data_IF_465404999824
#
_entry.id   IF_465404999824
#
_cell.length_a   1.000
_cell.length_b   1.000
_cell.length_c   1.000
_cell.angle_alpha   90.00
_cell.angle_beta   90.00
_cell.angle_gamma   90.00
#
_symmetry.space_group_name_H-M   'P 1'
#
loop_
_entity.id
_entity.type
_entity.pdbx_description
1 polymer ?
#
# COMPACT_ATOMS: atom_id res chain seq x y z
N UNK A 1 -4.88 18.11 5.32
CA UNK A 1 -6.24 17.61 5.43
C UNK A 1 -7.44 17.73 4.48
N UNK A 2 -6.25 16.18 3.85
CA UNK A 2 -7.22 15.09 2.81
C UNK A 2 -8.08 14.04 2.89
N UNK A 3 -9.02 13.93 2.83
CA UNK A 3 -9.91 13.07 3.54
C UNK A 3 -9.52 11.86 2.04
N UNK A 4 -9.52 10.36 2.85
CA UNK A 4 -9.17 9.52 2.30
C UNK A 4 -10.00 9.42 0.73
N UNK A 5 -9.50 8.97 -0.23
CA UNK A 5 -10.32 9.35 -1.74
C UNK A 5 -11.30 8.24 -2.14
N UNK A 6 -12.18 7.95 -1.21
CA UNK A 6 -13.57 7.00 -1.05
C UNK A 6 -13.73 6.68 -2.66
N UNK A 7 -13.09 5.65 -3.06
CA UNK A 7 -13.21 5.09 -4.73
C UNK A 7 -14.85 4.52 -5.01
N UNK A 8 -15.49 4.84 -4.42
CA UNK A 8 -17.18 4.03 -4.13
C UNK A 8 -17.93 5.09 -5.13
N UNK A 9 -18.15 6.28 -5.76
CA UNK A 9 -18.69 6.63 -6.56
C UNK A 9 -18.56 7.16 -7.43
N UNK A 10 -18.80 6.46 -8.49
CA UNK A 10 -18.13 6.45 -10.19
C UNK A 10 -19.15 5.65 -10.97
N UNK A 11 -20.61 5.28 -11.20
CA UNK A 11 -21.16 4.95 -12.13
C UNK A 11 -20.69 5.51 -13.57
N UNK A 12 -20.34 4.58 -14.70
CA UNK A 12 -20.30 5.18 -15.99
C UNK A 12 -19.11 5.12 -16.12
N UNK A 13 -17.72 5.62 -15.39
CA UNK A 13 -16.36 6.26 -15.93
C UNK A 13 -15.73 4.97 -17.06
N UNK A 14 -15.30 6.36 -18.07
CA UNK A 14 -14.79 5.79 -19.38
C UNK A 14 -13.40 4.36 -18.82
N UNK A 15 -13.87 3.22 -18.97
CA UNK A 15 -12.54 2.19 -18.59
C UNK A 15 -11.30 1.82 -19.05
N UNK A 16 -11.16 3.08 -19.65
CA UNK A 16 -9.59 3.67 -20.66
C UNK A 16 -8.15 2.82 -19.65
N UNK A 17 -8.40 3.36 -18.51
CA UNK A 17 -7.04 3.08 -17.76
C UNK A 17 -6.97 1.54 -17.41
N UNK A 18 -7.68 0.91 -17.10
CA UNK A 18 -8.17 -0.75 -17.31
C UNK A 18 -8.05 -1.53 -18.83
N UNK A 19 -8.59 -1.02 -19.63
CA UNK A 19 -7.72 -0.95 -21.04
C UNK A 19 -6.59 -1.08 -21.90
N UNK A 20 -5.93 0.21 -21.12
CA UNK A 20 -4.85 0.13 -21.32
C UNK A 20 -3.59 -0.90 -20.46
N UNK A 21 -4.06 -1.32 -19.33
CA UNK A 21 -3.47 -1.96 -18.17
C UNK A 21 -3.43 -3.17 -18.70
N UNK A 22 -4.57 -3.94 -19.43
CA UNK A 22 -4.58 -5.43 -19.99
C UNK A 22 -3.70 -5.35 -21.06
N UNK A 23 -3.57 -4.54 -21.92
CA UNK A 23 -2.87 -4.12 -23.16
C UNK A 23 -1.52 -4.69 -22.49
N UNK A 24 -1.25 -3.88 -21.17
CA UNK A 24 0.31 -4.28 -20.76
C UNK A 24 0.93 -5.19 -19.66
N UNK A 25 0.09 -5.86 -19.10
CA UNK A 25 0.24 -6.47 -18.30
C UNK A 25 0.03 -8.35 -18.82
N UNK A 26 0.63 -9.00 -18.45
CA UNK A 26 1.18 -10.31 -19.31
C UNK A 26 -0.07 -11.40 -17.86
N UNK A 27 0.45 -11.07 -16.92
CA UNK A 27 0.18 -11.58 -15.53
C UNK A 27 -0.37 -10.69 -14.77
N UNK A 28 -1.34 -11.51 -13.69
CA UNK A 28 -1.99 -10.55 -12.67
C UNK A 28 -1.11 -9.69 -11.62
N UNK A 29 -1.47 -8.61 -11.76
CA UNK A 29 -1.26 -7.80 -9.77
C UNK A 29 -1.59 -8.73 -9.04
N UNK A 30 0.17 -9.21 -7.92
CA UNK A 30 -0.46 -9.94 -6.91
C UNK A 30 -0.18 -9.05 -5.62
N UNK A 31 -1.35 -8.85 -4.90
CA UNK A 31 -1.80 -8.21 -4.01
C UNK A 31 -1.97 -8.52 -2.49
N UNK A 32 -1.13 -7.99 -1.61
CA UNK A 32 -1.43 -8.95 -0.60
C UNK A 32 -1.85 -7.56 0.71
N UNK A 33 -2.75 -7.62 1.46
CA UNK A 33 -3.71 -6.94 2.39
C UNK A 33 -3.27 -7.60 3.95
N UNK A 34 -2.81 -6.97 4.78
CA UNK A 34 -2.57 -7.45 5.94
C UNK A 34 -2.88 -6.88 7.18
N UNK A 35 -4.39 -6.66 7.73
CA UNK A 35 -5.07 -5.85 8.86
C UNK A 35 -6.38 -5.46 7.93
N UNK A 36 -7.02 -6.15 7.12
CA UNK A 36 -7.90 -5.83 5.99
C UNK A 36 -9.23 -5.01 6.54
N UNK A 37 -9.55 -5.05 8.04
CA UNK A 37 -10.50 -4.57 8.85
C UNK A 37 -10.83 -3.51 7.72
N UNK A 38 -12.45 -3.68 7.97
CA UNK A 38 -13.34 -2.75 6.68
C UNK A 38 -13.20 -2.93 5.16
N UNK A 39 -12.49 -3.78 4.66
CA UNK A 39 -12.11 -4.35 3.21
C UNK A 39 -11.21 -3.93 2.18
N UNK A 40 -10.85 -4.89 1.49
CA UNK A 40 -9.71 -4.00 0.74
C UNK A 40 -10.52 -3.42 -0.73
N UNK A 41 -10.06 -1.92 -0.54
CA UNK A 41 -10.49 -0.75 -1.14
C UNK A 41 -10.04 0.05 -2.24
N UNK A 42 -8.35 -0.56 -2.39
CA UNK A 42 -7.36 0.00 -2.84
C UNK A 42 -7.53 0.15 -4.61
N UNK A 43 -8.25 -0.87 -4.69
CA UNK A 43 -7.94 -0.98 -6.42
C UNK A 43 -9.15 -0.82 -7.18
N UNK A 44 -10.37 -0.85 -6.85
CA UNK A 44 -11.14 0.07 -7.61
C UNK A 44 -11.44 -0.90 -8.71
N UNK A 45 -11.35 -0.23 -9.57
CA UNK A 45 -11.73 -1.15 -11.45
C UNK A 45 -10.66 -2.13 -11.62
N UNK A 46 -9.25 -1.56 -11.08
CA UNK A 46 -7.82 -2.39 -11.51
C UNK A 46 -7.95 -3.63 -10.72
N UNK A 47 -8.97 -3.80 -9.93
CA UNK A 47 -9.18 -5.40 -9.28
C UNK A 47 -9.25 -6.46 -9.75
N UNK A 48 -10.01 -5.67 -11.12
CA UNK A 48 -10.12 -7.36 -12.49
C UNK A 48 -8.81 -7.60 -12.95
N UNK A 49 -7.47 -6.94 -12.72
CA UNK A 49 -6.42 -7.21 -13.30
C UNK A 49 -5.24 -8.05 -11.66
N UNK A 50 -6.32 -8.19 -10.53
CA UNK A 50 -5.44 -8.57 -9.40
C UNK A 50 -5.88 -10.14 -8.74
N UNK A 51 -4.94 -10.22 -8.18
CA UNK A 51 -4.69 -11.69 -7.43
C UNK A 51 -4.64 -10.99 -6.08
N UNK A 52 -6.18 -10.92 -5.16
CA UNK A 52 -5.93 -10.18 -3.82
C UNK A 52 -6.12 -11.30 -2.97
N UNK A 53 -5.00 -11.50 -1.88
CA UNK A 53 -5.11 -12.11 -0.51
C UNK A 53 -4.87 -10.91 0.40
N UNK A 54 -6.35 -11.42 1.17
CA UNK A 54 -6.55 -10.10 2.53
C UNK A 54 -6.37 -11.17 3.84
N UNK A 55 -5.66 -10.73 5.05
CA UNK A 55 -5.40 -11.18 6.15
C UNK A 55 -6.45 -10.45 7.28
N UNK A 56 -7.29 -11.29 7.94
CA UNK A 56 -7.97 -10.84 9.16
C UNK A 56 -8.48 -12.01 10.07
N UNK A 57 -7.33 -11.68 11.17
CA UNK A 57 -7.50 -12.90 12.20
C UNK A 57 -8.45 -12.75 13.21
N UNK A 58 -8.92 -11.70 13.29
CA UNK A 58 -10.91 -11.38 14.06
C UNK A 58 -11.93 -12.42 13.76
N UNK A 59 -12.50 -13.16 14.03
CA UNK A 59 -13.35 -13.80 14.03
C UNK A 59 -14.42 -13.05 13.47
N UNK A 60 -14.81 -12.08 14.13
CA UNK A 60 -16.32 -11.38 14.17
C UNK A 60 -15.68 -10.45 12.87
N UNK A 61 -14.64 -9.53 12.43
CA UNK A 61 -14.06 -9.03 11.44
C UNK A 61 -14.27 -9.99 9.93
N UNK A 62 -13.48 -10.98 10.15
CA UNK A 62 -13.83 -12.06 9.47
C UNK A 62 -15.02 -12.18 8.58
N UNK A 63 -15.89 -12.85 9.36
CA UNK A 63 -17.16 -12.81 8.83
C UNK A 63 -18.01 -11.85 8.40
N UNK A 64 -17.45 -10.31 8.72
CA UNK A 64 -18.30 -9.15 8.10
C UNK A 64 -17.66 -9.29 6.68
N UNK A 65 -16.08 -9.16 6.69
CA UNK A 65 -15.43 -9.11 5.01
C UNK A 65 -16.14 -10.17 4.29
N UNK A 66 -16.09 -11.44 5.08
CA UNK A 66 -16.81 -12.32 4.10
C UNK A 66 -18.54 -12.66 3.25
N UNK A 67 -19.14 -11.73 4.36
CA UNK A 67 -20.69 -11.40 4.28
C UNK A 67 -20.37 -9.98 2.98
N UNK A 68 -19.87 -9.37 3.31
CA UNK A 68 -20.19 -8.30 2.05
C UNK A 68 -19.13 -8.60 0.44
N UNK A 69 -18.27 -9.64 0.53
CA UNK A 69 -18.06 -10.21 -0.52
C UNK A 69 -18.89 -11.25 -1.02
N UNK A 70 -19.96 -11.63 -0.19
CA UNK A 70 -21.22 -12.61 -0.64
C UNK A 70 -22.28 -11.50 -1.58
N UNK A 71 -22.39 -10.25 -0.70
CA UNK A 71 -23.22 -9.45 -1.69
C UNK A 71 -23.24 -8.76 -2.47
N UNK A 72 -21.93 -9.30 -3.24
CA UNK A 72 -21.35 -8.41 -4.72
C UNK A 72 -21.11 -7.16 -4.55
N UNK A 73 -20.47 -6.70 -5.56
CA UNK A 73 -19.98 -5.51 -5.80
C UNK A 73 -18.81 -4.99 -5.56
N UNK A 74 -18.11 -6.38 -4.95
CA UNK A 74 -16.14 -5.67 -4.36
C UNK A 74 -15.79 -7.14 -5.43
N UNK A 75 -14.27 -6.50 -5.44
CA UNK A 75 -13.38 -7.46 -6.11
C UNK A 75 -13.82 -8.84 -5.36
N UNK A 76 -13.25 -9.77 -6.20
CA UNK A 76 -13.12 -11.13 -5.48
C UNK A 76 -11.37 -11.39 -4.85
N UNK A 77 -11.86 -11.36 -3.65
CA UNK A 77 -10.49 -11.35 -3.16
C UNK A 77 -10.45 -13.25 -1.95
N UNK A 78 -9.22 -13.13 -2.17
CA UNK A 78 -8.93 -15.10 -0.92
C UNK A 78 -8.70 -14.16 0.36
N UNK A 79 -9.40 -14.70 1.33
CA UNK A 79 -9.73 -14.21 2.27
C UNK A 79 -8.92 -15.33 3.29
N UNK A 80 -8.50 -14.70 4.20
CA UNK A 80 -7.35 -15.36 5.24
C UNK A 80 -8.00 -15.32 6.85
N UNK A 81 -8.60 -16.28 7.43
CA UNK A 81 -9.02 -15.90 9.09
C UNK A 81 -7.50 -16.47 9.30
N UNK A 82 -6.82 -15.51 9.54
CA UNK A 82 -5.48 -15.84 10.40
C UNK A 82 -4.12 -14.37 10.60
N UNK A 83 -3.72 -14.53 11.30
CA UNK A 83 -2.70 -13.22 11.05
C UNK A 83 -1.29 -13.93 10.34
N UNK A 84 -0.44 -12.61 10.16
CA UNK A 84 0.82 -12.74 9.74
C UNK A 84 1.91 -12.52 11.06
N UNK A 85 2.70 -13.16 10.97
CA UNK A 85 3.48 -13.38 12.28
C UNK A 85 5.38 -13.64 11.57
N UNK A 86 6.41 -12.95 12.46
CA UNK A 86 7.51 -13.02 12.21
C UNK A 86 7.57 -14.87 12.16
N UNK A 87 6.68 -15.62 13.09
CA UNK A 87 6.94 -17.14 12.93
C UNK A 87 5.78 -17.80 12.81
N UNK A 88 5.25 -19.01 12.32
CA UNK A 88 4.13 -19.49 12.49
C UNK A 88 3.94 -20.29 13.82
N UNK A 89 2.37 -20.13 14.09
CA UNK A 89 2.32 -20.82 15.16
C UNK A 89 1.40 -19.59 16.05
N UNK A 90 0.64 -20.23 17.30
CA UNK A 90 -0.47 -19.41 18.47
C UNK A 90 0.48 -18.28 18.25
N UNK A 91 -0.06 -17.20 18.57
CA UNK A 91 -0.17 -15.90 18.71
C UNK A 91 -0.72 -15.51 19.74
N UNK A 92 -0.81 -14.59 20.68
CA UNK A 92 -2.03 -13.48 21.43
C UNK A 92 -1.83 -12.40 20.77
N UNK A 93 -3.65 -12.13 20.20
CA UNK A 93 -3.69 -10.65 19.81
C UNK A 93 -4.67 -10.60 20.87
N UNK A 94 -4.10 -9.05 21.39
CA UNK A 94 -4.53 -7.74 22.07
C UNK A 94 -5.89 -6.85 21.56
N UNK A 95 -7.33 -7.46 21.79
CA UNK A 95 -8.06 -6.40 21.20
C UNK A 95 -8.43 -5.31 21.74
N UNK A 96 -8.46 -4.62 21.37
CA UNK A 96 -8.32 -3.17 21.91
C UNK A 96 -10.50 -2.65 21.79
N UNK A 97 -10.32 -1.43 23.06
CA UNK A 97 -11.69 -1.22 22.96
C UNK A 97 -12.19 -0.15 21.77
N UNK A 98 -11.20 0.09 21.02
CA UNK A 98 -11.24 0.51 19.38
C UNK A 98 -10.84 -0.57 18.92
N UNK A 99 -11.27 -1.31 18.04
CA UNK A 99 -10.91 -2.83 17.47
C UNK A 99 -9.66 -2.74 16.39
N UNK A 100 -10.02 -1.40 15.95
CA UNK A 100 -9.00 -0.81 15.11
C UNK A 100 -7.20 -0.53 15.45
N UNK A 101 -7.01 -0.74 16.73
CA UNK A 101 -6.07 -0.69 17.76
C UNK A 101 -5.53 -2.11 17.73
N UNK A 102 -6.33 -2.77 17.67
CA UNK A 102 -5.65 -4.54 18.02
C UNK A 102 -4.57 -4.71 17.40
N UNK A 103 -3.46 -5.40 18.40
CA UNK A 103 -2.24 -5.68 17.87
C UNK A 103 -1.47 -7.13 18.82
N UNK A 104 -1.04 -7.63 17.43
CA UNK A 104 -0.20 -8.74 18.26
C UNK A 104 0.66 -8.63 19.73
N UNK A 105 1.26 -6.76 19.46
CA UNK A 105 1.71 -6.40 20.46
C UNK A 105 1.16 -5.71 21.81
N UNK A 106 0.84 -6.13 23.11
CA UNK A 106 0.68 -5.58 23.61
C UNK A 106 0.88 -4.01 23.99
N UNK A 107 -0.48 -3.15 23.98
CA UNK A 107 -0.63 -1.79 23.84
C UNK A 107 0.13 -1.13 25.36
N UNK A 108 0.82 -0.23 25.12
CA UNK A 108 1.81 0.20 26.28
C UNK A 108 1.15 1.23 26.94
N UNK A 109 1.16 1.75 28.33
CA UNK A 109 0.52 2.86 29.13
C UNK A 109 0.55 3.75 28.60
N UNK A 110 -0.43 4.80 28.17
CA UNK A 110 -0.45 6.20 27.50
C UNK A 110 0.74 7.12 28.18
N UNK A 111 1.43 7.67 27.74
CA UNK A 111 2.20 8.50 28.46
C UNK A 111 1.61 10.08 28.06
N UNK A 112 1.96 11.06 29.16
CA UNK A 112 0.80 12.41 28.85
C UNK A 112 0.75 12.72 27.60
N UNK A 113 1.56 12.98 26.64
CA UNK A 113 1.34 13.88 25.22
C UNK A 113 0.04 11.91 24.51
N UNK A 114 -0.04 10.83 24.83
CA UNK A 114 -0.43 9.76 24.37
C UNK A 114 -1.74 9.87 24.90
N UNK A 115 -1.86 10.52 26.51
CA UNK A 115 -3.24 10.30 26.96
C UNK A 115 -3.79 11.59 26.18
N UNK A 116 -3.58 12.20 25.93
CA UNK A 116 -3.79 13.80 25.29
C UNK A 116 -4.54 13.54 23.66
N UNK A 117 -3.80 13.02 22.92
CA UNK A 117 -3.96 12.14 21.35
C UNK A 117 -5.29 11.26 22.03
N UNK A 118 -5.33 10.75 22.68
CA UNK A 118 -6.19 9.02 22.64
C UNK A 118 -7.42 9.65 23.34
N UNK A 119 -7.57 10.86 24.14
CA UNK A 119 -8.86 11.40 24.71
C UNK A 119 -10.07 10.39 25.13
N UNK A 120 -9.54 9.00 25.21
CA UNK A 120 -10.24 8.08 25.68
C UNK A 120 -9.60 7.02 26.08
N UNK A 121 -10.18 5.90 26.78
CA UNK A 121 -9.33 4.59 26.83
C UNK A 121 -9.63 3.54 25.90
N UNK A 122 -9.27 4.23 24.59
CA UNK A 122 -9.59 3.05 23.57
C UNK A 122 -8.31 2.43 23.14
N UNK A 123 -7.23 2.42 23.38
CA UNK A 123 -5.95 1.61 23.54
C UNK A 123 -6.38 0.40 25.31
N UNK A 124 -7.16 0.26 25.84
CA UNK A 124 -7.46 -0.54 26.88
C UNK A 124 -7.32 -1.56 26.11
N UNK A 125 -6.67 -2.98 26.31
CA UNK A 125 -7.21 -4.29 26.27
C UNK A 125 -8.43 -4.65 26.81
N UNK A 126 -9.74 -5.28 25.97
CA UNK A 126 -10.48 -5.20 26.36
C UNK A 126 -10.96 -7.04 26.24
N UNK A 127 -10.06 -7.44 25.34
CA UNK A 127 -10.05 -8.73 25.28
C UNK A 127 -8.44 -8.97 24.89
N UNK A 128 -8.03 -10.60 25.39
CA UNK A 128 -6.68 -11.23 25.23
C UNK A 128 -7.69 -12.45 24.09
N UNK A 129 -7.03 -12.92 22.89
CA UNK A 129 -7.26 -13.64 22.23
C UNK A 129 -6.13 -14.74 21.39
N UNK A 130 -6.35 -15.95 21.23
CA UNK A 130 -5.34 -16.62 21.19
C UNK A 130 -5.55 -16.80 19.27
N UNK A 131 -4.93 -16.42 18.46
CA UNK A 131 -4.96 -16.76 17.15
C UNK A 131 -3.78 -17.46 16.60
N UNK A 132 -4.37 -18.07 15.39
CA UNK A 132 -3.34 -19.05 14.10
C UNK A 132 -2.58 -17.66 13.57
N UNK A 133 -1.22 -17.90 13.26
CA UNK A 133 -1.01 -16.59 12.31
C UNK A 133 0.49 -18.06 11.35
N UNK A 134 0.94 -17.38 10.56
CA UNK A 134 1.73 -17.99 9.66
C UNK A 134 3.03 -16.92 9.35
N UNK A 135 4.02 -17.34 9.12
CA UNK A 135 5.22 -16.28 8.42
C UNK A 135 4.84 -16.30 7.05
N UNK A 136 4.97 -14.58 6.57
CA UNK A 136 5.07 -14.80 5.26
C UNK A 136 5.91 -15.22 4.05
N UNK A 137 6.66 -15.90 4.81
CA UNK A 137 7.77 -16.48 3.66
C UNK A 137 6.94 -18.18 3.36
N UNK A 138 6.20 -18.68 4.82
CA UNK A 138 4.85 -19.86 4.58
C UNK A 138 3.73 -19.74 3.88
N UNK A 139 3.42 -18.65 4.13
CA UNK A 139 2.12 -18.01 3.41
C UNK A 139 2.80 -17.86 1.97
N UNK A 140 3.45 -17.28 0.98
CA UNK A 140 4.25 -17.69 -0.05
C UNK A 140 4.02 -18.66 -1.06
N UNK A 141 4.96 -19.76 0.28
CA UNK A 141 5.05 -21.19 -0.44
C UNK A 141 3.60 -21.74 -0.18
N UNK A 142 2.86 -21.41 0.51
CA UNK A 142 1.91 -22.57 0.43
C UNK A 142 0.94 -22.36 -0.76
N UNK A 143 0.77 -20.75 -0.98
CA UNK A 143 0.13 -19.90 -1.94
C UNK A 143 0.53 -19.88 -3.46
N UNK A 144 1.64 -20.98 -3.59
CA UNK A 144 2.87 -20.95 -4.63
C UNK A 144 3.21 -19.54 -5.54
N UNK A 145 3.49 -18.57 -4.82
CA UNK A 145 3.62 -17.00 -4.84
C UNK A 145 4.95 -16.82 -5.36
N UNK A 146 5.12 -16.46 -6.52
CA UNK A 146 6.92 -16.32 -6.70
C UNK A 146 6.88 -14.57 -6.24
N UNK A 147 5.92 -14.20 -6.38
CA UNK A 147 6.14 -12.78 -6.26
C UNK A 147 4.83 -12.11 -5.66
N UNK A 148 5.13 -10.72 -4.70
CA UNK A 148 4.25 -9.76 -4.74
C UNK A 148 4.56 -8.53 -5.23
N UNK A 149 3.46 -8.13 -6.10
CA UNK A 149 3.96 -6.68 -6.82
C UNK A 149 3.41 -5.23 -5.24
N UNK A 150 2.67 -5.77 -4.70
CA UNK A 150 1.91 -5.23 -3.60
C UNK A 150 1.86 -5.71 -2.15
N UNK A 151 2.17 -5.29 -1.29
CA UNK A 151 2.02 -5.37 -0.06
C UNK A 151 1.66 -4.50 1.19
N UNK A 152 0.57 -4.55 1.30
CA UNK A 152 0.23 -3.27 2.63
C UNK A 152 0.49 -4.15 4.33
N UNK A 153 0.57 -3.53 4.98
CA UNK A 153 0.34 -3.90 6.41
C UNK A 153 -0.01 -2.87 7.65
N UNK A 154 -0.99 -2.84 7.97
CA UNK A 154 -1.34 -2.05 8.86
C UNK A 154 -1.90 -3.13 10.27
N UNK A 155 -1.06 -3.75 10.97
CA UNK A 155 -1.12 -4.54 12.24
C UNK A 155 -0.58 -3.69 13.55
N UNK A 156 -0.78 -2.32 13.15
CA UNK A 156 -0.94 -1.62 14.73
C UNK A 156 0.35 -2.35 15.51
N UNK A 157 1.84 -1.92 14.76
CA UNK A 157 2.70 -2.13 15.42
C UNK A 157 3.69 -3.61 15.16
N UNK A 158 3.24 -4.59 14.39
CA UNK A 158 3.96 -6.06 14.14
C UNK A 158 4.19 -6.03 12.84
N UNK A 159 4.65 -4.96 12.40
CA UNK A 159 5.04 -4.86 10.64
C UNK A 159 6.03 -5.60 10.27
N UNK A 160 7.03 -5.05 11.36
CA UNK A 160 8.56 -5.48 10.96
C UNK A 160 8.68 -6.93 11.31
N UNK A 161 8.42 -7.48 12.20
CA UNK A 161 7.52 -9.15 12.33
C UNK A 161 7.30 -9.48 11.72
N UNK A 162 6.17 -9.04 10.84
CA UNK A 162 5.96 -9.76 9.45
C UNK A 162 6.91 -9.28 8.66
N UNK A 163 7.81 -8.37 7.79
CA UNK A 163 8.23 -8.02 7.01
C UNK A 163 9.62 -9.60 7.15
N UNK A 164 10.50 -9.61 8.93
CA UNK A 164 11.12 -10.45 8.94
C UNK A 164 10.83 -11.83 9.09
N UNK A 165 9.53 -12.23 8.95
CA UNK A 165 8.71 -13.63 8.55
C UNK A 165 9.38 -13.33 6.86
N UNK A 166 9.34 -13.03 6.20
CA UNK A 166 9.20 -13.09 5.06
C UNK A 166 10.91 -13.42 4.55
N UNK A 167 11.75 -12.90 5.07
CA UNK A 167 13.58 -13.36 4.86
C UNK A 167 13.33 -12.61 3.57
N UNK A 168 14.22 -14.43 2.53
CA UNK A 168 14.92 -13.08 1.51
C UNK A 168 13.86 -13.00 0.20
N UNK A 169 12.49 -13.76 0.15
CA UNK A 169 11.35 -13.50 -0.06
C UNK A 169 10.93 -11.88 -0.14
N UNK A 170 11.42 -11.37 0.78
CA UNK A 170 11.04 -9.70 0.90
C UNK A 170 12.10 -9.14 -0.92
N UNK A 171 12.95 -9.68 -1.31
CA UNK A 171 13.37 -9.06 -2.54
C UNK A 171 12.18 -9.32 -3.73
N UNK A 172 11.34 -9.96 -3.53
CA UNK A 172 10.27 -10.55 -4.46
C UNK A 172 9.36 -9.46 -4.23
N UNK A 173 9.04 -8.42 -3.44
CA UNK A 173 7.88 -7.49 -3.64
C UNK A 173 8.23 -6.38 -4.16
N UNK A 174 7.50 -5.65 -4.67
CA UNK A 174 7.69 -4.57 -5.58
C UNK A 174 7.69 -2.99 -4.98
N UNK A 175 6.38 -2.97 -4.08
CA UNK A 175 5.61 -1.96 -3.76
C UNK A 175 5.05 -2.64 -1.94
N UNK A 176 5.94 -1.62 -0.75
CA UNK A 176 5.25 -2.08 0.12
C UNK A 176 4.64 -0.88 0.87
N UNK A 177 3.24 -0.54 0.90
CA UNK A 177 2.75 0.32 1.86
C UNK A 177 2.85 -0.21 3.69
N UNK A 178 3.22 0.59 4.45
CA UNK A 178 3.41 0.14 5.74
C UNK A 178 2.88 1.11 6.74
N UNK A 179 2.07 0.82 7.62
CA UNK A 179 2.06 1.82 8.90
C UNK A 179 3.28 1.91 9.41
N UNK A 180 3.50 2.86 10.24
CA UNK A 180 4.67 2.93 11.15
C UNK A 180 4.97 4.33 12.01
N UNK A 181 5.22 3.95 13.58
CA UNK A 181 5.38 4.74 14.42
C UNK A 181 6.22 5.66 14.54
N UNK A 182 6.09 6.60 14.77
CA UNK A 182 7.24 7.75 15.28
C UNK A 182 7.63 7.60 17.03
N UNK A 183 7.00 6.90 17.51
CA UNK A 183 6.56 7.00 19.43
C UNK A 183 6.26 5.12 19.41
N UNK A 184 6.27 4.85 20.28
CA UNK A 184 5.98 3.57 20.61
C UNK A 184 4.92 3.90 21.33
N UNK A 185 3.59 3.06 20.94
CA UNK A 185 2.36 2.66 21.27
C UNK A 185 1.92 1.57 21.63
N UNK A 186 2.41 0.46 21.80
CA UNK A 186 2.82 -0.67 22.18
C UNK A 186 3.81 -0.91 22.79
N UNK A 187 4.37 -2.26 23.07
CA UNK A 187 5.33 -2.56 24.40
C UNK A 187 6.77 -3.48 22.98
N UNK A 188 7.50 -2.95 23.13
CA UNK A 188 8.37 -3.08 22.25
C UNK A 188 8.58 -3.17 20.73
N UNK A 189 7.25 -1.66 20.48
CA UNK A 189 7.12 -1.94 19.00
C UNK A 189 8.58 -1.40 18.17
N UNK A 190 8.52 -1.77 17.14
CA UNK A 190 9.90 -1.02 16.31
C UNK A 190 9.36 0.31 15.52
N UNK A 191 10.13 1.48 15.51
CA UNK A 191 9.94 2.52 14.76
C UNK A 191 10.71 2.87 13.76
N UNK A 192 10.37 3.99 12.68
CA UNK A 192 10.28 4.22 11.88
C UNK A 192 11.89 3.92 10.92
N UNK A 193 12.59 4.30 12.06
CA UNK A 193 14.40 3.70 11.71
C UNK A 193 14.61 2.25 11.17
N UNK A 194 14.10 1.47 12.02
CA UNK A 194 14.35 0.52 11.98
C UNK A 194 13.50 -0.27 11.17
N UNK A 195 12.42 -0.14 10.59
CA UNK A 195 11.53 -0.12 9.52
C UNK A 195 12.22 0.19 8.35
N UNK A 196 12.37 1.28 8.30
CA UNK A 196 13.50 1.85 7.47
C UNK A 196 14.89 0.80 6.47
N UNK A 197 15.42 0.98 8.04
CA UNK A 197 16.96 0.13 7.79
C UNK A 197 17.07 -1.40 7.46
N UNK A 198 15.74 -2.00 8.09
CA UNK A 198 15.61 -3.40 7.40
C UNK A 198 14.83 -3.51 6.11
N UNK A 199 14.26 -2.78 5.79
CA UNK A 199 13.72 -2.51 4.39
C UNK A 199 15.05 -2.26 3.15
N UNK A 200 15.91 -1.38 3.87
CA UNK A 200 17.33 -0.68 2.60
C UNK A 200 17.86 -2.32 2.34
N UNK A 201 17.80 -2.71 3.83
CA UNK A 201 19.02 -4.14 3.52
C UNK A 201 18.56 -5.00 2.37
N UNK A 202 17.09 -5.24 2.10
CA UNK A 202 16.17 -5.93 0.79
C UNK A 202 16.25 -5.54 -0.30
N UNK A 203 16.99 -3.91 -0.52
CA UNK A 203 17.04 -3.42 -1.93
C UNK A 203 15.97 -2.46 -1.58
N UNK A 204 15.31 -2.03 -0.66
CA UNK A 204 13.92 -1.02 -0.71
C UNK A 204 14.55 0.44 -0.39
N UNK A 205 14.07 1.36 -1.05
CA UNK A 205 14.14 2.71 -1.19
C UNK A 205 12.86 3.45 -0.50
N UNK A 206 12.73 3.81 0.81
CA UNK A 206 11.45 4.94 1.34
C UNK A 206 11.43 6.06 -0.15
N UNK A 207 10.24 6.22 -0.21
CA UNK A 207 9.82 7.43 -1.15
C UNK A 207 8.67 8.49 -0.84
N UNK A 208 7.70 7.94 0.41
CA UNK A 208 6.09 9.10 0.52
C UNK A 208 5.77 8.75 2.05
N UNK A 209 5.45 9.51 2.06
CA UNK A 209 4.47 9.33 3.67
C UNK A 209 3.04 9.71 3.21
N UNK A 210 2.10 9.42 3.39
CA UNK A 210 0.74 8.98 3.30
C UNK A 210 0.05 9.36 4.63
N UNK A 211 -1.25 8.64 4.84
CA UNK A 211 -2.11 9.06 6.45
C UNK A 211 -1.25 9.40 7.39
N UNK A 212 -1.68 10.06 8.44
CA UNK A 212 -1.38 9.87 9.82
C UNK A 212 -1.47 10.49 10.50
N UNK A 213 -0.83 10.41 11.85
CA UNK A 213 -1.47 11.61 12.98
C UNK A 213 -0.05 12.06 13.79
N UNK A 214 -0.74 13.42 13.72
CA UNK A 214 0.72 14.26 14.41
C UNK A 214 -0.26 14.92 15.97
N UNK A 215 0.78 15.25 16.39
CA UNK A 215 0.43 15.90 18.26
C UNK A 215 1.53 16.99 18.24
N UNK A 216 1.16 18.04 18.40
CA UNK A 216 2.12 19.26 18.21
C UNK A 216 3.47 19.44 17.68
N UNK A 217 2.71 19.64 16.42
CA UNK A 217 3.79 19.19 15.37
C UNK A 217 4.77 17.57 15.07
N UNK A 218 4.71 16.82 15.99
CA UNK A 218 5.40 15.80 16.56
C UNK A 218 4.88 14.54 15.67
N UNK A 219 5.00 14.00 14.66
CA UNK A 219 4.70 12.78 14.19
C UNK A 219 4.69 11.73 15.20
N UNK A 220 3.22 10.97 14.88
CA UNK A 220 3.09 9.68 16.00
C UNK A 220 3.34 8.66 15.08
N UNK A 221 2.34 8.34 13.83
CA UNK A 221 2.23 7.65 13.40
C UNK A 221 2.35 7.79 12.15
N UNK A 222 2.41 7.03 10.65
CA UNK A 222 2.38 7.71 9.57
C UNK A 222 2.46 6.14 8.31
N UNK A 223 1.57 6.10 7.31
CA UNK A 223 1.41 5.13 6.08
C UNK A 223 2.52 5.46 5.10
N UNK A 224 3.70 4.97 5.31
CA UNK A 224 4.56 4.68 4.18
C UNK A 224 4.96 4.04 3.62
N UNK A 225 5.68 4.01 1.96
CA UNK A 225 5.36 3.92 0.54
C UNK A 225 6.79 3.71 0.48
N UNK A 226 7.37 2.35 0.46
CA UNK A 226 8.48 1.90 -0.42
C UNK A 226 8.51 0.91 -1.72
N UNK A 227 9.61 1.43 -2.40
CA UNK A 227 9.65 0.21 -3.35
C UNK A 227 11.02 -0.55 -3.83
N UNK A 228 11.27 -1.08 -4.36
CA UNK A 228 12.27 -1.48 -4.98
C UNK A 228 13.22 -0.89 -5.54
N UNK A 229 14.57 -1.24 -5.91
CA UNK A 229 15.39 0.01 -5.86
C UNK A 229 15.93 -0.29 -7.48
N UNK A 230 15.67 -1.66 -7.90
CA UNK A 230 16.07 -2.17 -9.02
C UNK A 230 15.37 -2.71 -9.32
N UNK A 231 14.95 -3.01 -10.52
CA UNK A 231 13.77 -3.89 -11.24
C UNK A 231 14.48 -4.51 -12.80
N UNK A 232 14.90 -5.80 -12.06
CA UNK A 232 15.91 -6.79 -13.81
C UNK A 232 14.74 -7.28 -14.42
N UNK A 233 14.06 -7.68 -14.16
CA UNK A 233 12.23 -7.96 -15.12
C UNK A 233 11.31 -6.78 -15.54
N UNK A 234 11.19 -6.83 -16.79
CA UNK A 234 10.66 -5.92 -17.34
C UNK A 234 8.67 -5.71 -16.83
N UNK A 235 8.69 -7.02 -17.08
CA UNK A 235 7.39 -7.18 -16.27
C UNK A 235 6.66 -6.84 -15.18
N UNK A 236 7.79 -7.15 -14.46
CA UNK A 236 7.31 -6.52 -12.76
C UNK A 236 8.03 -5.14 -12.63
N UNK A 237 8.57 -4.37 -13.50
CA UNK A 237 8.79 -2.58 -13.32
C UNK A 237 7.19 -2.53 -13.97
N UNK A 238 6.73 -3.31 -15.24
CA UNK A 238 5.39 -2.37 -15.76
C UNK A 238 4.03 -2.78 -14.61
N UNK A 239 4.25 -3.66 -14.00
CA UNK A 239 3.22 -3.89 -13.09
C UNK A 239 3.37 -2.86 -11.82
N UNK A 240 4.61 -2.35 -11.60
CA UNK A 240 4.73 -1.36 -10.49
C UNK A 240 4.66 -0.18 -10.66
N UNK A 241 4.78 0.25 -12.37
CA UNK A 241 4.70 1.61 -12.64
C UNK A 241 2.94 1.71 -12.76
N UNK A 242 2.24 0.36 -12.90
CA UNK A 242 0.71 0.75 -13.33
C UNK A 242 0.30 0.47 -11.52
N UNK A 243 0.79 0.35 -10.71
CA UNK A 243 0.43 0.25 -9.26
C UNK A 243 0.53 1.96 -9.18
N UNK A 244 1.69 2.47 -9.13
CA UNK A 244 1.95 3.47 -8.98
C UNK A 244 1.12 4.99 -9.38
N UNK A 245 0.74 4.86 -10.65
CA UNK A 245 -0.12 5.20 -11.58
C UNK A 245 -1.58 5.33 -10.61
N UNK A 246 -2.19 3.99 -10.39
CA UNK A 246 -3.27 4.06 -10.10
C UNK A 246 -3.62 4.31 -8.38
N UNK A 247 -2.48 4.81 -8.07
CA UNK A 247 -2.46 4.78 -5.91
C UNK A 247 -2.09 6.29 -6.38
N UNK A 248 -2.13 7.18 -7.75
CA UNK A 248 -1.75 8.54 -7.73
C UNK A 248 -0.42 8.86 -7.82
N UNK A 249 0.62 7.85 -7.83
CA UNK A 249 2.32 8.26 -7.42
C UNK A 249 3.01 8.97 -9.23
N UNK A 250 2.31 9.61 -9.89
CA UNK A 250 2.74 9.78 -11.22
C UNK A 250 4.53 10.18 -11.66
N UNK A 251 4.74 11.18 -10.45
CA UNK A 251 6.22 11.31 -10.52
C UNK A 251 6.99 10.37 -10.56
N UNK A 252 6.97 9.38 -9.47
CA UNK A 252 7.76 8.08 -8.96
C UNK A 252 7.49 6.90 -10.48
N UNK A 253 6.49 6.87 -10.49
CA UNK A 253 6.05 5.95 -11.56
C UNK A 253 7.03 6.40 -13.04
N UNK A 254 6.89 7.86 -13.26
CA UNK A 254 7.84 8.32 -14.52
C UNK A 254 9.21 7.89 -14.23
N UNK A 255 9.74 9.04 -13.08
CA UNK A 255 11.06 7.84 -13.00
C UNK A 255 11.60 6.79 -12.51
N UNK A 256 10.82 5.52 -11.86
CA UNK A 256 10.72 4.42 -12.15
C UNK A 256 11.11 3.45 -13.75
N UNK A 257 10.08 4.34 -14.58
CA UNK A 257 10.20 4.01 -15.96
C UNK A 257 11.44 4.40 -17.11
N UNK A 258 11.63 5.68 -16.21
CA UNK A 258 13.07 6.38 -17.07
C UNK A 258 14.07 5.37 -16.77
N UNK A 259 14.11 5.66 -15.25
CA UNK A 259 15.43 4.83 -14.99
C UNK A 259 15.79 3.39 -15.54
N UNK A 260 14.95 2.60 -16.19
CA UNK A 260 15.19 1.73 -16.96
C UNK A 260 14.84 1.23 -18.38
N UNK A 261 15.33 2.76 -18.89
CA UNK A 261 14.82 3.03 -20.50
C UNK A 261 13.52 2.67 -20.97
N UNK A 262 12.16 2.64 -20.30
CA UNK A 262 11.06 2.49 -20.82
C UNK A 262 10.60 3.72 -21.57
N UNK A 263 10.06 3.46 -22.55
CA UNK A 263 9.90 4.51 -23.80
C UNK A 263 8.70 5.62 -23.04
N UNK A 264 8.95 6.92 -23.00
CA UNK A 264 8.40 7.22 -21.90
C UNK A 264 6.69 7.98 -22.71
N UNK A 265 6.38 7.22 -23.92
CA UNK A 265 5.19 7.20 -24.47
C UNK A 265 4.18 5.98 -23.30
N UNK A 266 4.89 5.22 -23.04
CA UNK A 266 4.15 4.03 -22.13
C UNK A 266 3.85 4.66 -20.66
N UNK A 267 4.21 5.72 -20.03
CA UNK A 267 4.23 6.24 -18.84
C UNK A 267 3.01 7.26 -19.64
N UNK A 268 2.85 8.02 -20.65
CA UNK A 268 2.32 8.67 -21.17
C UNK A 268 0.70 8.09 -21.76
N UNK A 269 0.64 6.99 -22.20
CA UNK A 269 -0.68 6.65 -22.14
C UNK A 269 -1.26 5.77 -20.79
N UNK A 270 -0.60 5.60 -19.93
CA UNK A 270 -0.95 5.02 -18.70
C UNK A 270 -1.43 6.23 -17.81
N UNK A 271 -0.91 7.38 -17.80
CA UNK A 271 -0.91 8.41 -16.72
C UNK A 271 -2.35 8.75 -17.57
N UNK A 272 -2.35 9.50 -18.73
CA UNK A 272 -3.39 9.72 -19.64
C UNK A 272 -4.64 9.34 -19.59
N UNK A 273 -4.58 7.66 -19.54
CA UNK A 273 -5.69 7.35 -19.48
C UNK A 273 -6.17 6.59 -18.12
N UNK A 274 -5.75 7.16 -17.30
CA UNK A 274 -5.70 6.97 -15.23
C UNK A 274 -6.49 9.03 -15.51
N UNK A 275 -6.05 10.01 -16.25
CA UNK A 275 -6.43 10.86 -15.85
C UNK A 275 -7.94 11.22 -16.39
N UNK A 276 -7.76 10.51 -17.47
CA UNK A 276 -9.86 10.48 -18.23
C UNK A 276 -10.98 9.69 -17.42
N UNK A 277 -10.62 8.51 -16.61
CA UNK A 277 -10.96 7.94 -16.07
C UNK A 277 -11.32 8.71 -14.45
N UNK A 278 -10.89 9.98 -14.16
CA UNK A 278 -10.98 10.84 -12.60
C UNK A 278 -11.86 12.12 -13.50
N UNK A 279 -12.79 12.50 -12.50
CA UNK A 279 -13.73 13.27 -12.98
C UNK A 279 -13.03 15.05 -12.76
N UNK A 280 -13.69 16.03 -13.42
CA UNK A 280 -13.31 17.29 -13.81
C UNK A 280 -12.82 17.83 -12.73
N UNK A 281 -12.80 17.83 -11.30
CA UNK A 281 -12.31 18.27 -10.08
C UNK A 281 -11.10 18.21 -9.92
N UNK A 282 -10.67 16.38 -10.20
CA UNK A 282 -9.42 16.47 -10.09
C UNK A 282 -8.51 16.75 -11.06
N UNK A 283 -8.69 17.07 -12.11
CA UNK A 283 -7.69 17.86 -13.34
C UNK A 283 -7.12 19.10 -13.13
N UNK A 284 -7.84 20.23 -12.31
CA UNK A 284 -7.14 20.95 -11.52
C UNK A 284 -6.07 21.04 -10.64
N UNK A 285 -6.35 19.89 -9.57
CA UNK A 285 -4.62 19.39 -9.42
C UNK A 285 -4.03 18.59 -10.00
N UNK A 286 -4.01 18.19 -11.02
CA UNK A 286 -3.05 17.92 -11.97
C UNK A 286 -2.52 18.83 -12.92
N UNK A 287 -3.19 19.95 -13.33
CA UNK A 287 -2.75 21.25 -14.07
C UNK A 287 -1.38 21.76 -12.87
N UNK A 288 -1.76 21.87 -11.59
CA UNK A 288 -0.45 21.99 -11.21
C UNK A 288 0.81 20.92 -11.35
N UNK A 289 0.53 19.90 -11.42
CA UNK A 289 1.48 18.97 -11.28
C UNK A 289 2.14 18.69 -12.96
N UNK A 290 1.42 19.28 -13.91
CA UNK A 290 1.90 19.53 -15.36
C UNK A 290 3.57 20.23 -14.96
N UNK A 291 3.01 21.29 -14.33
CA UNK A 291 4.40 22.76 -14.38
C UNK A 291 5.59 21.59 -13.38
N UNK A 292 4.89 20.84 -12.23
CA UNK A 292 6.04 19.94 -11.72
C UNK A 292 6.97 19.00 -12.86
N UNK A 293 6.22 18.42 -13.25
CA UNK A 293 6.64 17.54 -14.17
C UNK A 293 7.54 17.76 -15.47
N UNK A 294 6.95 19.33 -15.68
CA UNK A 294 7.36 20.59 -16.76
C UNK A 294 8.91 20.69 -16.03
N UNK A 295 9.04 20.80 -14.79
CA UNK A 295 10.36 21.34 -14.18
C UNK A 295 10.95 20.14 -13.83
N UNK A 296 11.44 19.26 -13.67
CA UNK A 296 11.48 17.93 -13.89
C UNK A 296 12.62 17.48 -14.93
N UNK A 297 11.35 17.49 -15.61
CA UNK A 297 12.04 17.05 -17.41
C UNK A 297 13.05 17.87 -17.82
N UNK A 298 12.96 19.49 -17.32
CA UNK A 298 13.82 20.13 -17.56
C UNK A 298 15.61 20.07 -16.72
N UNK A 299 15.30 19.71 -15.40
CA UNK A 299 16.34 19.41 -14.77
C UNK A 299 17.03 18.05 -14.46
N UNK A 300 16.38 17.28 -15.41
CA UNK A 300 16.93 16.16 -15.58
C UNK A 300 17.78 16.02 -17.22
N UNK A 301 18.03 17.12 -17.55
CA UNK A 301 18.42 17.22 -19.15
C UNK A 301 17.80 16.60 -20.32
N UNK A 302 16.17 15.74 -19.95
CA UNK A 302 15.57 15.12 -20.79
C UNK A 302 14.44 15.79 -21.66
N UNK A 303 15.47 17.27 -22.23
CA UNK A 303 14.72 18.33 -22.54
C UNK A 303 14.34 18.38 -24.42
N UNK A 304 14.98 17.05 -24.81
CA UNK A 304 14.57 16.83 -26.28
C UNK A 304 13.64 15.89 -26.41
N UNK A 305 13.43 15.24 -25.22
CA UNK A 305 12.06 14.75 -25.53
C UNK A 305 11.20 15.04 -24.59
N UNK A 306 10.84 16.18 -24.04
CA UNK A 306 9.74 16.96 -23.30
C UNK A 306 9.38 17.78 -24.95
N UNK A 307 10.58 18.74 -24.93
CA UNK A 307 9.96 19.63 -26.67
C UNK A 307 8.98 18.97 -27.05
N UNK A 308 9.37 17.56 -27.57
CA UNK A 308 7.94 16.46 -28.60
C UNK A 308 6.79 16.52 -27.94
N UNK A 309 6.98 16.21 -26.56
CA UNK A 309 5.66 15.98 -25.82
C UNK A 309 4.79 17.14 -25.49
N UNK A 310 5.22 18.58 -25.62
CA UNK A 310 4.89 19.82 -25.43
C UNK A 310 3.87 20.23 -27.28
N UNK A 311 4.30 19.53 -27.97
CA UNK A 311 3.84 20.35 -29.48
C UNK A 311 2.61 19.15 -29.67
N UNK A 312 2.60 18.07 -28.90
CA UNK A 312 1.65 16.95 -29.41
C UNK A 312 0.42 17.15 -28.27
N UNK A 313 0.28 18.16 -27.05
CA UNK A 313 -0.53 18.54 -26.26
C UNK A 313 -1.20 19.74 -26.28
N UNK A 314 -1.45 20.54 -27.23
CA UNK A 314 -1.01 21.94 -27.78
C UNK A 314 -2.40 22.03 -28.79
#
# INVERSE_FOLDING_TARGET
MFKGLDASNGGGGNKRFLSVCQDLLELPIVSVDVGADGGVREWGELAALCEIHAFEPRPDSFDDLQKAQNEGGRPKVKLHNTGLARATGQHRLYITRIPQASSLLKPKPASFLLKRWRQDNGFDVAQELEINCISLARFVQEQQLSRIDFLKLDTQGSELDILRGGGDFLREISIIKCEVEFVQLYEGQPLFDEVVGTLASYGFRFFAFEEGAEVYKKRIWSDCMFIQSKFTDQARLMRAAVILIHIGYYEEALWLLVDHDVPVEIYQRLANARLEDITPTRIKLWQGFRGSVRKLLKTAGVLQVAKKFLKSAG
#
